data_IF_132620925701
#
_entry.id   IF_132620925701
#
_cell.length_a   1.000
_cell.length_b   1.000
_cell.length_c   1.000
_cell.angle_alpha   90.00
_cell.angle_beta   90.00
_cell.angle_gamma   90.00
#
_symmetry.space_group_name_H-M   'P 1'
#
loop_
_entity.id
_entity.type
_entity.pdbx_description
1 polymer ?
#
# COMPACT_ATOMS: atom_id res chain seq x y z
N UNK A 1 -41.82 34.27 -1.24
CA UNK A 1 -40.94 34.65 -0.21
C UNK A 1 -40.21 33.56 0.82
N UNK A 2 -38.79 33.93 0.69
CA UNK A 2 -38.18 32.87 1.65
C UNK A 2 -38.07 33.05 2.79
N UNK A 3 -38.53 32.48 4.47
CA UNK A 3 -38.48 32.54 5.78
C UNK A 3 -37.17 32.93 6.15
N UNK A 4 -36.69 33.72 7.15
CA UNK A 4 -35.44 33.55 7.66
C UNK A 4 -35.28 32.20 8.60
N UNK A 5 -36.41 31.29 8.79
CA UNK A 5 -36.06 29.71 9.00
C UNK A 5 -35.15 29.23 7.98
N UNK A 6 -36.51 29.25 6.61
CA UNK A 6 -35.63 28.80 5.58
C UNK A 6 -34.02 28.91 5.53
N UNK A 7 -33.43 30.28 5.51
CA UNK A 7 -32.16 30.59 5.36
C UNK A 7 -31.20 30.48 6.52
N UNK A 8 -31.61 29.61 7.80
CA UNK A 8 -31.00 29.17 8.92
C UNK A 8 -31.09 28.05 8.37
N UNK A 9 -31.56 26.98 7.86
CA UNK A 9 -31.84 25.46 7.85
C UNK A 9 -31.32 25.44 6.86
N UNK A 10 -31.17 26.24 5.29
CA UNK A 10 -30.24 25.73 4.39
C UNK A 10 -28.30 26.06 5.10
N UNK A 11 -28.06 27.06 5.53
CA UNK A 11 -27.01 26.99 6.35
C UNK A 11 -26.32 26.09 7.02
N UNK A 12 -27.01 25.67 8.04
CA UNK A 12 -26.75 24.40 8.69
C UNK A 12 -26.51 22.99 7.66
N UNK A 13 -27.34 22.95 6.71
CA UNK A 13 -27.21 22.40 5.71
C UNK A 13 -25.89 21.65 4.87
N UNK A 14 -25.96 22.70 4.99
CA UNK A 14 -24.22 23.04 3.79
C UNK A 14 -23.13 22.69 5.03
N UNK A 15 -23.24 23.72 6.08
CA UNK A 15 -22.71 24.04 6.47
C UNK A 15 -21.89 22.60 7.39
N UNK A 16 -23.19 21.68 7.82
CA UNK A 16 -23.42 20.16 7.94
C UNK A 16 -22.53 19.31 6.66
N UNK A 17 -23.06 19.73 5.95
CA UNK A 17 -22.68 18.79 4.88
C UNK A 17 -21.03 18.97 4.11
N UNK A 18 -20.32 20.41 4.84
CA UNK A 18 -19.00 20.67 4.52
C UNK A 18 -18.56 20.01 5.69
N UNK A 19 -18.78 20.25 6.86
CA UNK A 19 -18.09 19.41 7.40
C UNK A 19 -18.17 17.71 7.77
N UNK A 20 -19.14 17.25 6.92
CA UNK A 20 -19.32 15.62 6.87
C UNK A 20 -18.30 15.53 5.59
N UNK A 21 -18.15 16.44 4.35
CA UNK A 21 -17.38 16.25 3.52
C UNK A 21 -15.66 16.15 4.02
N UNK A 22 -15.26 16.76 4.69
CA UNK A 22 -13.57 17.30 5.51
C UNK A 22 -13.88 15.96 6.33
N UNK A 23 -14.31 15.16 7.16
CA UNK A 23 -14.59 14.21 7.60
C UNK A 23 -14.43 13.00 7.13
N UNK A 24 -14.64 13.06 5.48
CA UNK A 24 -14.51 11.52 5.04
C UNK A 24 -13.34 11.75 3.89
N UNK A 25 -12.65 13.12 3.85
CA UNK A 25 -11.42 12.95 3.04
C UNK A 25 -10.47 12.77 3.57
N UNK A 26 -10.12 11.39 3.25
CA UNK A 26 -8.70 10.65 3.44
C UNK A 26 -7.29 11.66 2.95
N UNK A 27 -6.25 12.17 3.72
CA UNK A 27 -5.14 12.60 3.25
C UNK A 27 -5.39 13.76 2.20
N UNK A 28 -5.81 15.14 2.56
CA UNK A 28 -6.26 16.24 1.80
C UNK A 28 -5.37 15.99 0.37
N UNK A 29 -6.35 16.13 -0.69
CA UNK A 29 -5.79 16.06 -2.16
C UNK A 29 -5.05 14.50 -2.74
N UNK A 30 -5.83 13.50 -2.12
CA UNK A 30 -5.29 12.18 -2.83
C UNK A 30 -7.11 11.14 -2.75
N UNK A 31 -6.88 10.70 -4.44
CA UNK A 31 -7.96 10.16 -4.44
C UNK A 31 -7.91 8.66 -4.72
N UNK A 32 -8.18 7.60 -3.59
CA UNK A 32 -7.67 5.80 -3.86
C UNK A 32 -8.41 5.80 -5.01
N UNK A 33 -7.88 4.76 -5.28
CA UNK A 33 -7.73 4.01 -6.58
C UNK A 33 -6.84 5.09 -7.46
N UNK A 34 -6.87 6.22 -7.98
CA UNK A 34 -5.90 6.76 -8.61
C UNK A 34 -4.81 6.70 -8.39
N UNK A 35 -4.10 7.74 -7.04
CA UNK A 35 -2.79 7.75 -6.52
C UNK A 35 -2.28 6.59 -5.88
N UNK A 36 -3.17 5.95 -5.40
CA UNK A 36 -2.98 4.43 -4.68
C UNK A 36 -3.54 3.16 -4.74
N UNK A 37 -2.90 2.22 -4.85
CA UNK A 37 -4.50 1.01 -5.17
C UNK A 37 -4.97 0.75 -3.85
N UNK A 38 -6.32 0.05 -3.66
CA UNK A 38 -7.33 0.05 -2.92
C UNK A 38 -7.92 -1.78 -3.14
N UNK A 39 -6.83 -2.38 -3.74
CA UNK A 39 -7.62 -3.85 -3.37
C UNK A 39 -8.11 -4.09 -2.17
N UNK A 40 -9.09 -4.88 -2.13
CA UNK A 40 -9.74 -5.39 -0.98
C UNK A 40 -9.04 -7.02 -0.50
N UNK A 41 -8.25 -7.61 -1.77
CA UNK A 41 -8.33 -8.80 -1.68
C UNK A 41 -6.58 -8.98 -2.58
N UNK A 42 -5.68 -10.16 -2.45
CA UNK A 42 -4.57 -9.98 -3.53
C UNK A 42 -5.42 -11.11 -4.86
N UNK A 43 -5.22 -10.18 -5.93
CA UNK A 43 -5.94 -10.37 -6.99
C UNK A 43 -5.24 -11.64 -7.24
N UNK A 44 -5.86 -12.20 -8.67
CA UNK A 44 -5.72 -13.54 -9.24
C UNK A 44 -4.86 -13.57 -10.43
N UNK A 45 -4.04 -14.41 -10.20
CA UNK A 45 -3.40 -13.79 -11.93
C UNK A 45 -1.81 -13.34 -11.76
N UNK A 46 -1.44 -12.94 -10.86
CA UNK A 46 -0.50 -11.92 -10.69
C UNK A 46 1.00 -12.76 -11.47
N UNK A 47 1.43 -12.16 -12.16
CA UNK A 47 2.84 -13.04 -12.88
C UNK A 47 4.16 -13.41 -12.08
N UNK A 48 4.18 -12.75 -10.63
CA UNK A 48 5.31 -13.07 -9.51
C UNK A 48 5.35 -14.58 -9.01
N UNK A 49 6.29 -14.69 -9.11
CA UNK A 49 6.57 -16.10 -8.60
C UNK A 49 7.96 -16.23 -8.00
N UNK A 50 8.07 -16.93 -7.18
CA UNK A 50 8.94 -17.02 -5.98
C UNK A 50 10.40 -17.90 -6.85
N UNK A 51 10.02 -18.50 -8.05
CA UNK A 51 10.74 -19.56 -8.85
C UNK A 51 12.37 -18.54 -9.17
N UNK A 52 13.69 -19.24 -8.88
CA UNK A 52 15.03 -18.57 -9.24
C UNK A 52 15.13 -17.31 -8.12
N UNK A 53 14.36 -17.27 -6.53
CA UNK A 53 14.70 -16.29 -5.95
C UNK A 53 15.35 -16.40 -4.66
N UNK A 54 15.97 -15.76 -4.15
CA UNK A 54 16.14 -16.29 -2.51
C UNK A 54 14.69 -16.45 -1.61
N UNK A 55 14.94 -17.15 -0.19
CA UNK A 55 13.54 -16.82 0.47
C UNK A 55 13.72 -15.49 1.04
N UNK A 56 12.43 -14.93 1.19
CA UNK A 56 12.85 -13.54 1.59
C UNK A 56 10.94 -12.83 1.25
N UNK A 57 11.35 -11.36 1.84
CA UNK A 57 10.05 -10.57 1.12
C UNK A 57 10.36 -9.56 -0.44
N UNK A 58 9.05 -9.91 -0.95
CA UNK A 58 8.93 -9.29 -2.58
C UNK A 58 7.86 -7.98 -2.49
N UNK A 59 8.14 -6.73 -3.45
CA UNK A 59 6.90 -6.08 -3.65
C UNK A 59 6.26 -6.90 -4.92
N UNK A 60 5.22 -6.38 -4.98
CA UNK A 60 4.74 -6.81 -6.87
C UNK A 60 4.43 -5.34 -7.09
N UNK A 61 5.01 -5.51 -8.16
CA UNK A 61 4.80 -4.02 -8.98
C UNK A 61 3.58 -4.39 -9.81
N UNK A 62 3.08 -5.48 -10.68
CA UNK A 62 1.60 -5.36 -10.90
C UNK A 62 0.66 -5.11 -9.82
N UNK A 63 0.68 -5.86 -8.85
CA UNK A 63 -0.18 -5.01 -7.69
C UNK A 63 -0.51 -3.74 -7.26
N UNK A 64 0.80 -2.34 -8.09
CA UNK A 64 1.28 -1.36 -7.62
C UNK A 64 1.67 -1.66 -6.01
N UNK A 65 2.39 -2.47 -5.75
CA UNK A 65 2.88 -3.13 -4.34
C UNK A 65 2.33 -2.96 -3.10
N UNK A 66 0.57 -2.47 -3.32
CA UNK A 66 -0.09 -2.84 -2.46
C UNK A 66 -0.13 -4.62 -1.97
N UNK A 67 0.16 -5.35 -2.49
CA UNK A 67 0.32 -6.57 -2.79
C UNK A 67 2.08 -6.59 -2.36
N UNK A 68 2.71 -7.94 -0.96
CA UNK A 68 3.83 -8.48 -1.33
C UNK A 68 3.88 -9.58 -1.22
N UNK A 69 5.11 -10.21 -1.22
CA UNK A 69 5.09 -12.01 -1.51
C UNK A 69 6.04 -12.51 -0.39
N UNK A 70 5.79 -13.49 0.42
CA UNK A 70 6.97 -13.94 1.00
C UNK A 70 7.09 -15.54 0.41
N UNK A 71 8.38 -15.59 0.09
CA UNK A 71 9.06 -16.95 -0.13
C UNK A 71 9.52 -17.43 0.84
N UNK A 72 9.31 -18.83 0.71
CA UNK A 72 10.14 -19.58 1.19
C UNK A 72 11.44 -20.54 0.97
N UNK A 73 12.14 -21.31 1.57
CA UNK A 73 13.36 -21.95 1.00
C UNK A 73 12.50 -23.07 0.06
N UNK A 74 11.66 -23.85 -0.17
CA UNK A 74 11.35 -24.96 -0.64
C UNK A 74 10.38 -23.94 -2.28
N UNK A 75 10.60 -22.78 -2.40
CA UNK A 75 10.04 -22.21 -3.36
C UNK A 75 8.21 -21.75 -3.15
N UNK A 76 7.72 -22.10 -1.88
CA UNK A 76 6.45 -21.86 -1.30
C UNK A 76 5.93 -20.45 -1.29
N UNK A 77 5.03 -19.72 -1.93
CA UNK A 77 5.17 -18.60 -2.25
C UNK A 77 3.46 -18.20 -1.22
N UNK A 78 3.49 -17.24 -0.10
CA UNK A 78 2.68 -16.62 0.59
C UNK A 78 2.34 -15.05 0.01
N UNK A 79 0.89 -14.53 0.05
CA UNK A 79 1.07 -13.12 -0.80
C UNK A 79 0.18 -12.92 0.42
N UNK A 80 0.84 -11.41 0.71
CA UNK A 80 -0.32 -10.45 1.34
C UNK A 80 -0.50 -8.97 0.71
N UNK A 81 -1.63 -8.49 1.55
CA UNK A 81 -2.09 -7.11 1.45
C UNK A 81 -1.50 -6.19 2.06
N UNK A 82 -1.08 -4.95 1.95
CA UNK A 82 -0.53 -3.54 2.76
C UNK A 82 -2.01 -2.89 2.88
N UNK A 83 -2.26 -2.52 4.38
CA UNK A 83 -3.58 -1.33 4.40
C UNK A 83 -3.88 -0.39 3.17
N UNK A 84 -5.13 -0.10 3.26
CA UNK A 84 -5.51 1.36 2.13
C UNK A 84 -4.51 2.27 2.37
N UNK A 85 -3.80 3.07 1.59
CA UNK A 85 -2.91 3.82 1.97
C UNK A 85 -1.54 3.73 1.63
N UNK A 86 -1.20 2.63 2.23
CA UNK A 86 0.18 2.06 2.13
C UNK A 86 0.42 1.16 1.40
N UNK A 87 1.66 1.04 0.76
CA UNK A 87 2.35 0.09 -0.08
C UNK A 87 3.36 -0.58 0.43
N UNK A 88 4.08 -1.97 -0.04
CA UNK A 88 5.07 -2.52 0.79
C UNK A 88 6.21 -1.75 -0.20
N UNK A 89 7.45 -1.22 0.89
CA UNK A 89 8.78 -0.63 0.76
C UNK A 89 9.31 -1.86 0.56
N UNK A 90 10.37 -2.04 -0.94
CA UNK A 90 11.14 -3.11 -1.10
C UNK A 90 12.70 -2.92 0.62
N UNK A 91 12.78 -1.65 0.07
CA UNK A 91 13.93 -1.09 0.99
C UNK A 91 13.68 -1.76 2.47
N UNK A 92 12.80 -1.59 3.16
CA UNK A 92 12.52 -1.84 4.30
C UNK A 92 11.69 -3.04 5.08
N UNK A 93 11.57 -3.61 3.90
CA UNK A 93 10.20 -4.94 3.82
C UNK A 93 9.53 -4.85 4.73
N UNK A 94 8.54 -3.69 4.75
CA UNK A 94 7.90 -3.30 5.59
C UNK A 94 6.64 -2.45 4.48
N UNK A 95 4.94 -2.16 4.97
CA UNK A 95 4.50 -1.43 4.35
C UNK A 95 4.63 0.08 4.88
N UNK A 96 4.13 1.17 3.67
CA UNK A 96 4.91 2.16 4.36
C UNK A 96 4.00 3.23 3.40
N UNK A 97 3.84 4.43 3.60
CA UNK A 97 2.96 5.48 2.80
C UNK A 97 3.55 5.38 1.05
N UNK A 98 2.31 5.27 0.35
CA UNK A 98 2.35 5.25 -0.72
C UNK A 98 3.15 5.94 -1.58
N UNK A 99 3.28 6.98 -1.12
CA UNK A 99 3.73 8.68 -1.58
C UNK A 99 5.48 8.16 -1.40
N UNK A 100 5.95 7.59 -0.23
CA UNK A 100 7.23 7.20 0.07
C UNK A 100 8.09 6.21 -0.68
N UNK A 101 7.51 5.49 -1.66
CA UNK A 101 8.16 4.32 -2.21
C UNK A 101 7.88 4.31 -3.66
N UNK A 102 9.19 4.46 -3.91
CA UNK A 102 9.07 4.01 -5.89
C UNK A 102 9.21 2.57 -5.44
N UNK A 103 7.41 2.31 -6.02
CA UNK A 103 6.86 0.77 -6.12
C UNK A 103 7.86 0.46 -7.54
N UNK A 104 8.07 0.81 -8.85
CA UNK A 104 9.06 0.56 -10.05
C UNK A 104 9.94 0.45 -9.53
N UNK A 105 10.87 0.36 -8.72
CA UNK A 105 12.53 0.74 -8.06
C UNK A 105 12.12 -0.66 -7.11
N UNK A 106 11.07 -1.83 -6.89
CA UNK A 106 11.32 -2.74 -5.83
C UNK A 106 11.93 -4.03 -6.13
N UNK A 107 11.79 -4.35 -7.80
CA UNK A 107 12.35 -5.21 -8.09
C UNK A 107 14.26 -4.98 -8.22
N UNK A 108 14.74 -4.16 -8.33
CA UNK A 108 16.11 -3.59 -8.39
C UNK A 108 16.42 -3.74 -6.98
N UNK A 109 15.62 -3.67 -5.94
CA UNK A 109 16.28 -3.97 -4.26
C UNK A 109 15.85 -5.30 -3.59
N UNK A 110 15.75 -6.08 -4.59
CA UNK A 110 14.84 -7.27 -4.71
C UNK A 110 16.31 -8.49 -3.60
N UNK A 111 17.58 -7.93 -3.93
CA UNK A 111 18.97 -8.68 -3.41
C UNK A 111 18.47 -7.88 -1.84
N UNK A 112 18.04 -6.90 -1.15
CA UNK A 112 18.29 -6.53 0.17
C UNK A 112 17.71 -7.60 0.64
N UNK A 113 16.76 -9.00 0.38
CA UNK A 113 16.75 -10.24 0.99
C UNK A 113 18.02 -11.08 1.50
N UNK A 114 18.91 -10.76 0.86
CA UNK A 114 20.34 -11.52 1.31
C UNK A 114 20.88 -11.01 2.83
N UNK A 115 20.17 -9.94 3.40
CA UNK A 115 20.40 -9.66 4.57
C UNK A 115 19.87 -9.85 5.43
N UNK A 116 18.64 -11.08 5.24
CA UNK A 116 18.13 -11.77 5.80
C UNK A 116 18.84 -13.01 6.51
N UNK A 117 19.93 -13.25 6.15
CA UNK A 117 20.39 -14.86 6.26
C UNK A 117 21.83 -13.90 6.34
N UNK A 118 22.37 -12.77 7.36
CA UNK A 118 23.41 -12.12 7.63
C UNK A 118 23.14 -12.02 9.58
N UNK A 119 24.49 -12.79 9.89
CA UNK A 119 24.56 -12.10 11.31
C UNK A 119 24.94 -10.63 11.91
N UNK A 120 25.14 -10.28 12.79
CA UNK A 120 25.27 -8.27 13.23
C UNK A 120 26.68 -8.53 12.75
N UNK A 121 27.97 -9.06 12.07
CA UNK A 121 28.78 -9.06 11.69
C UNK A 121 28.56 -9.31 10.22
N UNK A 122 27.41 -9.21 9.61
CA UNK A 122 27.93 -9.31 8.23
C UNK A 122 27.63 -10.81 7.86
N UNK A 123 28.52 -11.53 8.38
CA UNK A 123 28.53 -12.92 8.20
C UNK A 123 27.67 -13.79 7.44
N UNK A 124 27.29 -15.03 6.33
CA UNK A 124 26.05 -15.49 6.12
C UNK A 124 25.72 -16.72 7.03
N UNK A 125 24.64 -16.44 7.63
CA UNK A 125 24.25 -17.67 8.37
C UNK A 125 23.18 -19.19 7.36
#
# INVERSE_FOLDING_TARGET
>A
MISRYQIIICALLLFGAVLLYETMAQVDGYTPGVDYPIYNSVPFGLAFTCGGKLPGYYADPEARCQVWHWCLPNGRQFSFLCPNGTVFSQTTRVCDWWFKVDCNDSPRLYGNNDELYRDVNGNKI
#
